data_IF_920708936825
#
_entry.id   IF_920708936825
#
_cell.length_a   1.000
_cell.length_b   1.000
_cell.length_c   1.000
_cell.angle_alpha   90.00
_cell.angle_beta   90.00
_cell.angle_gamma   90.00
#
_symmetry.space_group_name_H-M   'P 1'
#
loop_
_entity.id
_entity.type
_entity.pdbx_description
1 polymer ?
#
# COMPACT_ATOMS: atom_id res chain seq x y z
N UNK A 1 2.65 21.42 -5.35
CA UNK A 1 1.05 21.19 -5.61
C UNK A 1 1.43 21.66 -7.42
N UNK A 2 0.70 20.53 -8.55
CA UNK A 2 0.81 21.10 -9.81
C UNK A 2 -0.24 20.80 -9.86
N UNK A 3 -1.00 22.40 -10.25
CA UNK A 3 -2.32 22.27 -10.86
C UNK A 3 -2.45 22.18 -12.26
N UNK A 4 -3.58 21.24 -12.43
CA UNK A 4 -3.80 20.96 -14.06
C UNK A 4 -3.97 22.21 -14.50
N UNK A 5 -4.33 22.57 -16.57
CA UNK A 5 -4.54 23.59 -16.87
C UNK A 5 -5.90 24.10 -16.42
N UNK A 6 -6.56 24.97 -15.15
CA UNK A 6 -7.19 25.27 -14.70
C UNK A 6 -6.45 26.98 -14.94
N UNK A 7 -7.51 27.92 -15.06
CA UNK A 7 -7.29 29.34 -14.91
C UNK A 7 -8.25 29.71 -13.24
N UNK A 8 -7.66 29.80 -12.49
CA UNK A 8 -8.17 29.95 -10.88
C UNK A 8 -7.97 30.92 -10.47
N UNK A 9 -8.54 31.48 -9.63
CA UNK A 9 -8.37 32.84 -8.48
C UNK A 9 -8.02 32.48 -7.18
N UNK A 10 -6.92 32.77 -6.62
CA UNK A 10 -6.56 32.48 -5.05
C UNK A 10 -7.21 33.17 -4.22
N UNK A 11 -8.01 32.95 -3.24
CA UNK A 11 -8.65 33.83 -2.27
C UNK A 11 -8.16 33.89 -1.32
N UNK A 12 -7.54 34.49 0.24
CA UNK A 12 -7.64 33.78 1.06
C UNK A 12 -8.78 34.14 2.05
N UNK A 13 -9.28 33.13 2.36
CA UNK A 13 -10.50 33.08 3.29
C UNK A 13 -10.77 32.70 4.83
N UNK A 14 -10.54 33.55 5.87
CA UNK A 14 -10.61 33.38 7.34
C UNK A 14 -11.22 31.83 7.87
N UNK A 15 -10.44 30.92 8.25
CA UNK A 15 -10.86 29.50 9.21
C UNK A 15 -12.30 29.23 9.61
N UNK A 16 -12.90 30.40 9.81
CA UNK A 16 -13.99 30.42 10.74
C UNK A 16 -15.08 30.86 9.65
N UNK A 17 -14.33 31.41 8.74
CA UNK A 17 -15.73 31.78 7.27
C UNK A 17 -15.44 29.98 6.16
N UNK A 18 -14.74 29.36 6.61
CA UNK A 18 -14.88 28.31 5.52
C UNK A 18 -15.07 27.02 5.66
N UNK A 19 -16.54 27.20 6.92
CA UNK A 19 -17.28 26.35 7.21
C UNK A 19 -17.39 25.38 6.19
N UNK A 20 -18.03 25.70 5.13
CA UNK A 20 -18.74 24.72 3.51
C UNK A 20 -17.71 23.87 3.60
N UNK A 21 -16.36 24.78 2.92
CA UNK A 21 -15.22 23.44 2.33
C UNK A 21 -14.72 22.71 3.41
N UNK A 22 -14.57 22.74 5.06
CA UNK A 22 -14.72 22.10 6.24
C UNK A 22 -15.18 21.06 6.12
N UNK A 23 -16.58 21.06 6.25
CA UNK A 23 -17.83 20.39 5.92
C UNK A 23 -17.69 19.50 5.01
N UNK A 24 -17.59 19.83 3.31
CA UNK A 24 -17.66 19.14 2.56
C UNK A 24 -16.15 17.90 2.61
N UNK A 25 -15.26 18.34 2.90
CA UNK A 25 -14.27 17.71 3.36
C UNK A 25 -14.25 16.19 4.41
N UNK A 26 -15.03 16.65 5.24
CA UNK A 26 -15.07 15.80 6.31
C UNK A 26 -16.66 15.44 6.42
N UNK A 27 -17.68 15.42 5.68
CA UNK A 27 -19.18 15.36 5.78
C UNK A 27 -18.93 13.38 5.68
N UNK A 28 -19.50 13.12 6.95
CA UNK A 28 -19.65 11.40 7.17
C UNK A 28 -20.57 11.20 6.57
N UNK A 29 -20.46 9.98 5.30
CA UNK A 29 -21.36 9.25 4.33
C UNK A 29 -21.94 8.33 5.60
N UNK A 30 -23.08 8.04 4.96
CA UNK A 30 -23.68 6.81 5.86
C UNK A 30 -23.57 5.41 5.40
N UNK A 31 -22.95 4.11 6.11
CA UNK A 31 -22.37 3.23 5.73
C UNK A 31 -23.11 2.85 4.89
N UNK A 32 -23.31 2.84 3.68
CA UNK A 32 -23.57 2.23 2.44
C UNK A 32 -22.97 1.38 2.36
N UNK A 33 -23.52 -0.63 2.28
CA UNK A 33 -22.57 -1.91 2.26
C UNK A 33 -22.60 -1.96 0.77
N UNK A 34 -23.17 -1.17 -0.35
CA UNK A 34 -22.68 -1.13 -1.31
C UNK A 34 -21.50 -0.23 -1.61
N UNK A 35 -21.35 0.20 -0.87
CA UNK A 35 -19.67 1.55 -1.36
C UNK A 35 -18.65 0.33 -0.43
N UNK A 36 -18.45 0.02 0.69
CA UNK A 36 -17.95 -0.98 1.06
C UNK A 36 -17.28 -1.87 0.02
N UNK A 37 -18.18 -2.86 -0.64
CA UNK A 37 -18.11 -3.53 -1.81
C UNK A 37 -17.41 -3.03 -3.23
N UNK A 38 -18.19 -1.74 -3.55
CA UNK A 38 -17.21 -1.20 -4.69
C UNK A 38 -15.56 -0.98 -4.59
N UNK A 39 -15.08 -0.68 -3.12
CA UNK A 39 -14.28 0.51 -2.77
C UNK A 39 -12.93 -1.19 -2.96
N UNK A 40 -13.65 -2.52 -2.45
CA UNK A 40 -12.59 -3.48 -1.87
C UNK A 40 -12.77 -4.20 -3.76
N UNK A 41 -13.83 -3.98 -4.65
CA UNK A 41 -13.41 -4.16 -6.08
C UNK A 41 -12.46 -3.76 -6.76
N UNK A 42 -12.43 -2.34 -6.36
CA UNK A 42 -11.36 -1.19 -6.99
C UNK A 42 -10.11 -1.82 -6.17
N UNK A 43 -9.83 -1.76 -5.31
CA UNK A 43 -8.73 -2.25 -4.59
C UNK A 43 -8.03 -3.33 -5.08
N UNK A 44 -9.11 -4.42 -5.58
CA UNK A 44 -8.61 -5.60 -6.54
C UNK A 44 -7.84 -5.41 -7.28
N UNK A 45 -8.69 -4.85 -8.19
CA UNK A 45 -8.29 -4.14 -9.54
C UNK A 45 -7.39 -3.45 -9.94
N UNK A 46 -7.09 -2.42 -8.80
CA UNK A 46 -5.52 -1.80 -8.40
C UNK A 46 -4.43 -2.10 -8.48
N UNK A 47 -4.83 -3.70 -7.48
CA UNK A 47 -3.36 -4.87 -7.48
C UNK A 47 -3.53 -5.37 -8.50
N UNK A 48 -4.23 -6.26 -8.90
CA UNK A 48 -4.34 -6.98 -10.44
C UNK A 48 -3.07 -6.09 -11.36
N UNK A 49 -3.53 -4.96 -11.02
CA UNK A 49 -3.08 -3.68 -12.74
C UNK A 49 -1.54 -3.13 -12.16
N UNK A 50 -1.44 -3.34 -10.94
CA UNK A 50 0.18 -3.33 -10.65
C UNK A 50 0.88 -4.18 -11.10
N UNK A 51 0.27 -5.90 -10.33
CA UNK A 51 0.35 -7.25 -10.89
C UNK A 51 1.01 -7.24 -12.54
N UNK A 52 0.07 -7.02 -13.08
CA UNK A 52 0.23 -6.97 -15.20
C UNK A 52 1.09 -6.23 -15.75
N UNK A 53 1.49 -5.28 -14.84
CA UNK A 53 2.59 -3.86 -15.22
C UNK A 53 4.11 -4.31 -15.09
N UNK A 54 4.08 -5.70 -14.16
CA UNK A 54 5.62 -6.15 -13.67
C UNK A 54 6.07 -6.80 -15.28
N UNK A 55 7.45 -5.97 -15.55
CA UNK A 55 8.28 -6.69 -16.76
C UNK A 55 8.72 -7.65 -17.14
N UNK A 56 7.98 -8.98 -16.09
CA UNK A 56 8.43 -10.28 -15.70
C UNK A 56 7.53 -10.95 -15.96
N UNK A 57 8.58 -12.13 -16.27
CA UNK A 57 7.72 -13.58 -16.94
C UNK A 57 6.94 -14.14 -15.99
N UNK A 58 5.94 -14.52 -16.15
CA UNK A 58 4.88 -15.45 -15.12
C UNK A 58 6.33 -17.00 -14.69
N UNK A 59 6.70 -17.46 -15.11
CA UNK A 59 7.62 -18.14 -14.84
C UNK A 59 8.50 -17.27 -13.37
N UNK A 60 8.77 -16.33 -13.82
CA UNK A 60 10.15 -15.87 -13.30
C UNK A 60 9.18 -15.56 -11.80
N UNK A 61 7.64 -14.90 -12.12
CA UNK A 61 7.14 -14.46 -10.90
C UNK A 61 6.87 -15.80 -10.11
N UNK A 62 6.69 -16.90 -10.31
CA UNK A 62 6.61 -18.35 -9.58
C UNK A 62 7.41 -18.41 -9.21
N UNK A 63 8.68 -18.39 -9.65
CA UNK A 63 10.42 -18.77 -8.69
C UNK A 63 10.24 -17.60 -7.79
N UNK A 64 9.79 -16.35 -8.16
CA UNK A 64 9.89 -15.58 -7.01
C UNK A 64 8.94 -15.77 -5.45
N UNK A 65 7.80 -16.21 -6.16
CA UNK A 65 6.99 -16.47 -5.29
C UNK A 65 7.19 -17.98 -4.22
N UNK A 66 8.58 -18.93 -4.78
CA UNK A 66 8.22 -20.10 -4.18
C UNK A 66 9.96 -19.19 -3.61
N UNK A 67 10.69 -18.66 -3.87
CA UNK A 67 12.22 -18.02 -2.90
C UNK A 67 11.34 -17.26 -2.10
N UNK A 68 10.32 -16.15 -2.01
CA UNK A 68 9.86 -15.69 -0.56
C UNK A 68 9.38 -16.32 -0.18
N UNK A 69 8.63 -17.74 -0.58
CA UNK A 69 8.33 -18.67 0.73
C UNK A 69 9.79 -19.51 1.48
N UNK A 70 11.22 -19.82 0.67
CA UNK A 70 11.91 -20.37 1.69
C UNK A 70 12.52 -19.12 2.17
N UNK A 71 12.63 -18.24 1.92
CA UNK A 71 13.48 -17.21 2.45
C UNK A 71 12.73 -16.59 3.95
N UNK A 72 13.86 -16.36 4.66
CA UNK A 72 13.36 -16.69 6.27
C UNK A 72 12.81 -15.05 6.62
N UNK A 73 13.45 -14.26 6.05
CA UNK A 73 13.03 -12.44 6.14
C UNK A 73 11.81 -12.31 5.67
N UNK A 74 11.69 -12.70 4.01
CA UNK A 74 10.61 -12.42 3.23
C UNK A 74 8.92 -13.01 4.27
N UNK A 75 9.81 -14.36 4.40
CA UNK A 75 8.05 -15.33 5.43
C UNK A 75 7.72 -14.11 6.49
N UNK A 76 8.79 -13.74 7.48
CA UNK A 76 8.58 -12.95 8.83
C UNK A 76 7.85 -11.80 8.52
N UNK A 77 8.59 -10.95 7.21
CA UNK A 77 8.10 -9.70 6.71
C UNK A 77 6.53 -9.96 6.04
N UNK A 78 5.94 -11.29 5.84
CA UNK A 78 4.82 -11.58 5.31
C UNK A 78 3.78 -11.97 6.43
N UNK A 79 4.24 -12.49 7.66
CA UNK A 79 3.45 -12.77 8.68
C UNK A 79 3.19 -10.80 10.00
N UNK A 80 4.35 -10.24 9.72
CA UNK A 80 4.33 -8.71 9.87
C UNK A 80 3.15 -7.98 8.98
N UNK A 81 3.00 -8.42 7.91
CA UNK A 81 1.66 -8.00 6.81
C UNK A 81 0.29 -8.19 7.20
N UNK A 82 0.22 -9.67 7.19
CA UNK A 82 -0.93 -10.42 7.90
C UNK A 82 -1.20 -9.82 8.79
N UNK A 83 -0.39 -9.85 10.26
CA UNK A 83 -0.85 -9.53 11.75
C UNK A 83 -0.14 -8.15 12.00
N UNK A 84 0.25 -8.00 12.88
CA UNK A 84 1.08 -6.70 13.62
C UNK A 84 2.55 -6.77 13.36
N UNK A 85 3.17 -5.84 12.77
CA UNK A 85 4.84 -5.19 13.34
C UNK A 85 5.40 -5.30 14.60
N UNK A 86 5.94 -5.88 15.07
CA UNK A 86 6.39 -6.04 16.20
C UNK A 86 7.03 -4.26 16.63
N UNK A 87 7.20 -3.85 17.99
CA UNK A 87 8.24 -2.87 18.53
C UNK A 87 9.54 -3.11 17.90
N UNK A 88 10.26 -1.94 17.70
CA UNK A 88 11.25 -2.25 16.93
C UNK A 88 12.87 -2.82 17.61
N UNK A 89 12.33 -2.74 19.32
CA UNK A 89 13.43 -3.26 20.06
C UNK A 89 12.93 -4.57 20.27
N UNK A 90 11.99 -5.37 20.07
CA UNK A 90 11.84 -7.03 19.69
C UNK A 90 12.02 -7.46 18.57
N UNK A 91 12.51 -6.90 17.37
CA UNK A 91 12.73 -7.08 16.24
C UNK A 91 14.15 -7.84 15.94
N UNK A 92 14.19 -9.09 15.49
CA UNK A 92 15.52 -9.61 15.19
C UNK A 92 16.58 -8.78 14.42
N UNK A 93 18.13 -8.66 14.53
CA UNK A 93 18.87 -8.00 13.81
C UNK A 93 18.53 -7.93 12.34
N UNK A 94 18.19 -8.56 11.88
CA UNK A 94 17.79 -8.66 10.37
C UNK A 94 16.56 -7.87 10.08
N UNK A 95 15.77 -8.14 10.63
CA UNK A 95 14.34 -7.36 10.20
C UNK A 95 14.61 -5.78 10.88
N UNK A 96 15.32 -5.34 11.62
CA UNK A 96 14.98 -3.84 12.00
C UNK A 96 15.45 -3.23 10.78
N UNK A 97 16.30 -3.28 9.61
CA UNK A 97 16.10 -2.71 8.99
C UNK A 97 15.19 -2.50 7.91
N UNK A 98 13.80 -2.97 7.56
CA UNK A 98 12.31 -2.91 7.51
C UNK A 98 11.57 -2.21 7.76
N UNK A 99 11.81 -1.93 9.57
CA UNK A 99 11.27 -1.08 10.21
C UNK A 99 10.81 -0.02 9.65
N UNK A 100 11.30 0.95 9.48
CA UNK A 100 11.12 1.99 8.56
C UNK A 100 10.21 2.36 7.37
N UNK A 101 10.39 1.23 6.56
CA UNK A 101 9.82 1.07 5.28
C UNK A 101 8.32 -0.17 5.86
N UNK A 102 8.11 -0.35 6.96
CA UNK A 102 6.65 -0.95 7.24
C UNK A 102 5.77 -0.35 6.88
N UNK A 103 5.63 0.73 6.45
CA UNK A 103 4.14 1.65 5.55
C UNK A 103 3.91 0.88 4.58
N UNK A 104 5.46 0.75 3.98
CA UNK A 104 5.23 0.83 2.35
C UNK A 104 4.91 -0.74 2.22
N UNK A 105 5.32 -1.70 3.14
CA UNK A 105 5.89 -3.11 2.58
C UNK A 105 4.24 -3.75 2.98
N UNK A 106 3.71 -4.58 1.85
CA UNK A 106 2.54 -5.06 1.68
C UNK A 106 2.68 -6.51 0.92
N UNK A 107 1.69 -7.76 1.35
CA UNK A 107 1.31 -8.56 1.20
C UNK A 107 0.24 -8.81 0.22
N UNK A 108 0.19 -8.89 -1.30
CA UNK A 108 -1.12 -9.00 -1.87
C UNK A 108 -1.04 -9.87 -2.84
N UNK A 109 -2.31 -10.89 -3.48
CA UNK A 109 -2.02 -11.95 -4.35
C UNK A 109 -0.72 -13.14 -4.13
N UNK A 110 -0.11 -13.13 -3.18
CA UNK A 110 0.23 -14.01 -2.62
C UNK A 110 2.19 -13.41 -3.07
N UNK A 111 1.99 -12.01 -3.04
CA UNK A 111 3.75 -11.56 -3.10
C UNK A 111 3.66 -10.66 -2.48
N UNK A 112 5.18 -10.71 -1.99
CA UNK A 112 5.81 -9.81 -0.35
C UNK A 112 6.11 -8.55 -1.85
N UNK A 113 5.32 -7.29 -1.47
CA UNK A 113 5.68 -6.20 -2.14
C UNK A 113 6.73 -4.56 -1.31
N UNK A 114 6.98 -3.57 -1.87
CA UNK A 114 6.97 -2.42 -1.51
C UNK A 114 6.47 -1.11 -2.51
N UNK A 115 5.13 -0.68 -2.30
CA UNK A 115 4.72 -0.27 -2.85
C UNK A 115 4.19 -0.78 -4.30
N UNK A 116 4.51 -0.74 -5.46
CA UNK A 116 4.05 -1.25 -6.73
C UNK A 116 5.24 -2.10 -7.25
N UNK A 117 6.58 -2.11 -6.29
CA UNK A 117 7.78 -2.94 -6.41
C UNK A 117 7.71 -4.71 -6.00
N UNK A 118 7.87 -5.03 -6.74
CA UNK A 118 8.00 -7.17 -5.79
C UNK A 118 9.19 -6.82 -4.99
N UNK A 119 9.64 -7.26 -4.00
CA UNK A 119 10.29 -7.65 -3.06
C UNK A 119 11.55 -9.16 -3.32
N UNK A 120 12.71 -8.27 -3.73
CA UNK A 120 13.30 -9.55 -4.20
C UNK A 120 13.79 -10.44 -3.39
N UNK A 121 14.10 -11.80 -2.55
CA UNK A 121 14.91 -12.15 -1.85
C UNK A 121 15.99 -12.36 -2.02
N UNK A 122 17.25 -12.46 -0.98
CA UNK A 122 18.62 -12.43 -1.74
C UNK A 122 19.41 -13.58 -1.99
N UNK A 123 18.01 -14.77 -1.60
CA UNK A 123 18.64 -16.21 -2.17
C UNK A 123 18.64 -16.30 -4.30
N UNK A 124 17.85 -15.10 -4.58
CA UNK A 124 17.52 -15.28 -5.87
C UNK A 124 19.01 -14.27 -6.91
#
# INVERSE_FOLDING_TARGET
>A
MRLMWYDYKVIYVPGKQLVLADCLSRNPIEEDHSLKDEFEEEISHYVRFVISHWPVSNSFLQRIKEEQGKDIVCRKLKDFCLGTWPNKDRLPSGLSVYFPLKDSISFSDGFLMYGTRLLIPLSL
#
